data_IF_913186949971
#
_entry.id   IF_913186949971
#
_cell.length_a   1.000
_cell.length_b   1.000
_cell.length_c   1.000
_cell.angle_alpha   90.00
_cell.angle_beta   90.00
_cell.angle_gamma   90.00
#
_symmetry.space_group_name_H-M   'P 1'
#
loop_
_entity.id
_entity.type
_entity.pdbx_description
1 polymer ?
#
# COMPACT_ATOMS: atom_id res chain seq x y z
N UNK A 1 -21.94 -5.50 14.37
CA UNK A 1 -22.43 -6.91 14.42
C UNK A 1 -23.57 -6.90 13.54
N UNK A 2 -24.13 -5.99 12.74
CA UNK A 2 -24.92 -6.42 11.48
C UNK A 2 -24.43 -6.54 9.92
N UNK A 3 -23.07 -7.24 10.19
CA UNK A 3 -22.30 -7.10 8.41
C UNK A 3 -21.74 -8.48 8.55
N UNK A 4 -22.24 -9.64 9.33
CA UNK A 4 -22.07 -10.90 8.91
C UNK A 4 -23.15 -11.64 8.68
N UNK A 5 -24.13 -11.51 8.32
CA UNK A 5 -25.98 -12.04 7.72
C UNK A 5 -26.18 -11.47 6.30
N UNK A 6 -24.61 -10.98 5.40
CA UNK A 6 -25.43 -10.33 3.69
C UNK A 6 -24.47 -11.43 2.92
N UNK A 7 -24.65 -11.84 2.06
CA UNK A 7 -24.53 -12.83 0.99
C UNK A 7 -22.88 -12.31 0.15
N UNK A 8 -22.10 -13.16 -0.22
CA UNK A 8 -20.91 -12.57 -0.60
C UNK A 8 -21.49 -11.79 -1.91
N UNK A 9 -22.43 -11.96 -3.13
CA UNK A 9 -23.21 -10.84 -3.84
C UNK A 9 -23.53 -9.86 -3.50
N UNK A 10 -24.22 -9.56 -2.44
CA UNK A 10 -24.73 -8.70 -1.79
C UNK A 10 -23.34 -8.08 -1.51
N UNK A 11 -22.35 -8.07 -0.57
CA UNK A 11 -21.18 -7.37 -0.05
C UNK A 11 -20.48 -6.91 -1.42
N UNK A 12 -20.53 -8.26 -2.48
CA UNK A 12 -19.83 -7.59 -4.08
C UNK A 12 -21.04 -5.91 -4.29
N UNK A 13 -21.80 -6.57 -4.55
CA UNK A 13 -22.87 -5.44 -5.20
C UNK A 13 -22.97 -3.70 -4.39
N UNK A 14 -23.14 -3.91 -3.29
CA UNK A 14 -22.59 -2.58 -2.76
C UNK A 14 -20.77 -2.31 -2.56
N UNK A 15 -20.07 -3.22 -2.74
CA UNK A 15 -18.24 -2.77 -3.08
C UNK A 15 -18.79 -1.63 -4.30
N UNK A 16 -19.33 -2.50 -5.41
CA UNK A 16 -19.43 -1.68 -6.44
C UNK A 16 -19.88 0.05 -6.94
N UNK A 17 -21.31 -0.44 -6.16
CA UNK A 17 -21.90 0.30 -6.09
C UNK A 17 -21.23 1.76 -5.08
N UNK A 18 -20.30 1.65 -4.30
CA UNK A 18 -19.60 2.52 -3.45
C UNK A 18 -18.52 3.21 -4.64
N UNK A 19 -17.79 2.03 -5.20
CA UNK A 19 -16.83 2.19 -6.47
C UNK A 19 -17.25 2.89 -7.68
N UNK A 20 -18.53 3.10 -8.22
CA UNK A 20 -19.41 3.73 -9.11
C UNK A 20 -19.77 4.67 -8.59
N UNK A 21 -19.86 5.18 -6.99
CA UNK A 21 -20.16 6.64 -6.51
C UNK A 21 -18.85 7.50 -6.67
N UNK A 22 -17.61 7.09 -6.57
CA UNK A 22 -16.35 7.34 -6.03
C UNK A 22 -15.68 7.79 -7.02
N UNK A 23 -15.48 6.68 -8.13
CA UNK A 23 -14.70 7.01 -9.59
C UNK A 23 -15.30 8.17 -10.08
N UNK A 24 -16.59 8.78 -10.07
CA UNK A 24 -17.26 10.06 -10.71
C UNK A 24 -16.31 11.56 -9.98
N UNK A 25 -16.11 12.48 -10.93
CA UNK A 25 -15.72 13.54 -10.75
C UNK A 25 -16.56 14.32 -10.12
N UNK A 26 -15.61 15.36 -9.08
CA UNK A 26 -16.58 16.05 -8.53
C UNK A 26 -16.88 17.74 -8.84
N UNK A 27 -17.94 18.07 -9.39
CA UNK A 27 -18.41 18.68 -10.20
C UNK A 27 -19.10 20.16 -9.44
N UNK A 28 -19.48 19.43 -7.57
CA UNK A 28 -19.78 20.81 -7.39
C UNK A 28 -19.56 20.53 -5.69
N UNK A 29 -19.91 21.90 -4.84
CA UNK A 29 -19.42 22.41 -3.64
C UNK A 29 -19.86 21.17 -3.10
N UNK A 30 -21.31 20.61 -3.03
CA UNK A 30 -21.91 19.79 -2.21
C UNK A 30 -20.49 17.94 -2.40
N UNK A 31 -20.93 17.97 -3.33
CA UNK A 31 -20.21 16.35 -3.82
C UNK A 31 -19.08 16.67 -3.20
N UNK A 32 -18.51 17.92 -3.26
CA UNK A 32 -16.59 17.70 -2.43
C UNK A 32 -17.04 17.96 -0.90
N UNK A 33 -17.92 18.52 -0.43
CA UNK A 33 -17.88 18.13 0.93
C UNK A 33 -18.20 17.03 1.52
N UNK A 34 -19.04 16.24 0.79
CA UNK A 34 -19.13 14.75 0.83
C UNK A 34 -18.30 14.03 0.65
N UNK A 35 -17.59 14.31 -0.28
CA UNK A 35 -16.12 13.89 -0.49
C UNK A 35 -14.76 13.85 0.69
N UNK A 36 -14.70 15.17 0.98
CA UNK A 36 -14.39 15.13 2.17
C UNK A 36 -14.80 14.23 4.02
N UNK A 37 -16.15 14.88 4.01
CA UNK A 37 -16.89 14.20 5.37
C UNK A 37 -16.77 12.75 4.82
N UNK A 38 -16.78 12.18 3.74
CA UNK A 38 -16.10 10.26 3.97
C UNK A 38 -14.60 10.17 3.89
N UNK A 39 -14.06 10.82 3.22
CA UNK A 39 -12.48 10.77 3.77
C UNK A 39 -11.79 10.80 5.09
N UNK A 40 -12.74 12.03 5.71
CA UNK A 40 -12.05 11.88 7.29
C UNK A 40 -13.00 10.96 7.76
N UNK A 41 -14.27 10.48 8.11
CA UNK A 41 -14.48 9.57 9.04
C UNK A 41 -15.17 8.38 8.36
N UNK A 42 -15.25 8.22 7.45
CA UNK A 42 -15.86 6.83 6.66
C UNK A 42 -14.03 6.01 6.65
N UNK A 43 -13.10 6.90 5.73
CA UNK A 43 -12.13 6.37 5.03
C UNK A 43 -10.45 6.77 6.58
N UNK A 44 -11.50 7.41 7.72
CA UNK A 44 -10.53 7.44 8.83
C UNK A 44 -9.33 8.99 8.16
N UNK A 45 -9.52 9.79 7.48
CA UNK A 45 -8.73 10.90 7.00
C UNK A 45 -8.30 11.43 8.10
N UNK A 46 -8.98 11.36 9.25
CA UNK A 46 -8.51 12.80 10.34
C UNK A 46 -7.65 12.30 10.82
N UNK A 47 -6.58 11.29 10.81
CA UNK A 47 -5.47 10.23 11.81
C UNK A 47 -4.24 10.61 10.61
N UNK A 48 -4.53 10.72 9.40
CA UNK A 48 -3.99 10.79 8.40
C UNK A 48 -3.59 12.52 7.81
N UNK A 49 -4.25 13.27 8.40
CA UNK A 49 -4.63 14.93 8.08
C UNK A 49 -3.64 15.12 9.54
N UNK A 50 -3.53 14.59 11.25
CA UNK A 50 -2.73 14.76 11.67
C UNK A 50 -1.21 13.90 11.87
N UNK A 51 -0.98 13.06 11.07
CA UNK A 51 0.02 12.39 10.62
C UNK A 51 -0.05 11.37 9.48
N UNK A 52 0.87 11.98 8.29
CA UNK A 52 0.77 11.38 6.92
C UNK A 52 1.81 10.44 7.01
N UNK A 53 2.63 9.97 7.91
CA UNK A 53 3.73 8.66 8.04
C UNK A 53 4.69 8.90 6.52
N UNK A 54 5.11 10.06 6.72
CA UNK A 54 5.80 10.48 5.04
C UNK A 54 7.37 9.95 5.86
N UNK A 55 8.03 9.59 5.26
CA UNK A 55 9.71 9.35 4.94
C UNK A 55 9.86 9.32 3.61
N UNK A 56 10.95 9.86 3.72
CA UNK A 56 12.23 9.30 2.62
C UNK A 56 13.00 8.15 2.13
N UNK A 57 12.39 7.26 1.44
CA UNK A 57 13.64 6.19 1.18
C UNK A 57 14.98 5.88 0.43
N UNK A 58 14.97 7.09 -0.29
CA UNK A 58 16.05 7.13 -1.22
C UNK A 58 15.70 8.46 -1.91
N UNK A 59 16.96 9.48 -2.56
CA UNK A 59 16.51 10.63 -3.27
C UNK A 59 15.57 10.66 -4.25
N UNK A 60 14.87 9.32 -4.86
CA UNK A 60 13.67 9.35 -6.12
C UNK A 60 12.53 8.76 -5.40
N UNK A 61 12.56 7.82 -4.18
CA UNK A 61 11.63 7.13 -3.41
C UNK A 61 10.99 7.95 -2.05
N UNK A 62 9.53 8.41 -2.37
CA UNK A 62 8.76 8.46 -0.73
C UNK A 62 8.12 7.90 -0.48
N UNK A 63 7.74 7.41 0.34
CA UNK A 63 6.39 6.38 1.38
C UNK A 63 5.76 7.36 1.96
N UNK A 64 4.50 7.32 2.21
CA UNK A 64 3.33 8.08 3.11
C UNK A 64 2.59 7.18 2.81
N UNK A 65 1.51 7.84 3.99
CA UNK A 65 -0.06 7.50 4.54
C UNK A 65 -0.46 8.12 3.17
N UNK A 66 -2.13 7.98 2.77
CA UNK A 66 -2.26 8.54 2.01
C UNK A 66 -2.93 10.23 2.01
N UNK A 67 -2.54 10.47 1.20
CA UNK A 67 -2.30 12.34 0.77
C UNK A 67 -3.66 12.85 0.84
N UNK A 68 -3.90 14.06 1.58
CA UNK A 68 -4.91 14.77 1.03
C UNK A 68 -4.49 15.82 0.36
N UNK A 69 -5.37 16.62 -0.34
CA UNK A 69 -5.06 17.26 -1.83
C UNK A 69 -3.99 18.64 -1.25
N UNK A 70 -4.38 19.29 -0.13
CA UNK A 70 -2.99 20.33 -0.14
C UNK A 70 -1.58 19.67 0.37
N UNK A 71 -1.64 18.07 0.88
CA UNK A 71 -0.24 17.49 0.96
C UNK A 71 0.21 16.85 -0.38
N UNK A 72 -0.50 17.04 -1.20
CA UNK A 72 -0.38 16.28 -2.82
C UNK A 72 0.15 17.71 -3.52
N UNK A 73 -0.38 18.67 -3.18
CA UNK A 73 0.09 20.21 -3.68
C UNK A 73 1.26 20.55 -3.11
N UNK A 74 1.96 20.10 -1.85
CA UNK A 74 2.61 19.88 -1.12
C UNK A 74 3.96 19.31 -1.45
N UNK A 75 3.65 18.01 -2.13
CA UNK A 75 4.76 16.94 -3.19
C UNK A 75 4.93 17.75 -4.35
N UNK A 76 3.96 18.43 -5.27
CA UNK A 76 3.98 18.68 -6.56
C UNK A 76 5.50 19.78 -6.43
N UNK A 77 5.29 20.99 -5.17
CA UNK A 77 5.97 21.57 -4.77
C UNK A 77 7.32 20.99 -4.62
N UNK A 78 7.63 20.14 -3.97
CA UNK A 78 8.75 19.46 -3.93
C UNK A 78 9.52 18.63 -5.50
N UNK A 79 8.92 18.55 -6.53
CA UNK A 79 9.10 17.78 -7.55
C UNK A 79 8.48 16.42 -7.77
N UNK A 80 7.71 16.09 -6.79
CA UNK A 80 7.07 15.02 -6.97
C UNK A 80 6.29 14.77 -8.41
N UNK A 81 6.82 14.12 -8.97
CA UNK A 81 6.02 13.72 -10.35
C UNK A 81 5.00 12.56 -10.48
N UNK A 82 5.18 11.42 -9.92
CA UNK A 82 4.47 10.43 -9.82
C UNK A 82 3.90 9.94 -8.42
N UNK A 83 2.61 9.76 -8.32
CA UNK A 83 2.01 9.53 -7.10
C UNK A 83 1.81 8.01 -7.19
N UNK A 84 1.87 6.78 -6.48
CA UNK A 84 1.46 5.46 -6.69
C UNK A 84 0.51 5.13 -5.73
N UNK A 85 -0.34 4.59 -5.94
CA UNK A 85 -1.63 4.27 -5.30
C UNK A 85 -1.69 2.76 -4.63
N UNK A 86 -1.30 1.96 -3.77
CA UNK A 86 -0.85 0.62 -3.44
C UNK A 86 -2.18 0.09 -2.97
N UNK A 87 -3.52 1.17 -2.75
CA UNK A 87 -4.77 0.47 -1.97
C UNK A 87 -5.86 -0.27 -3.05
N UNK A 88 -5.53 0.52 -4.20
CA UNK A 88 -6.76 -0.45 -5.33
C UNK A 88 -8.50 0.11 -4.58
N UNK A 89 -8.36 0.61 -3.17
CA UNK A 89 -9.58 0.93 -3.08
C UNK A 89 -10.10 2.17 -3.50
N UNK A 90 -11.03 2.71 -4.32
CA UNK A 90 -11.43 3.46 -5.05
C UNK A 90 -13.20 4.04 -4.58
N UNK A 91 -13.14 3.35 -3.43
CA UNK A 91 -14.53 2.99 -2.21
C UNK A 91 -14.70 4.15 -1.41
N UNK A 92 -13.81 4.85 -1.46
CA UNK A 92 -13.60 6.13 -0.42
C UNK A 92 -13.65 7.51 -1.20
N UNK A 93 -14.29 8.64 -0.66
CA UNK A 93 -14.38 9.96 -1.07
C UNK A 93 -12.63 10.46 -0.90
N UNK A 94 -11.81 9.88 -0.85
CA UNK A 94 -10.20 10.16 -0.55
C UNK A 94 -9.47 9.69 -2.05
N UNK A 95 -10.22 8.86 -3.08
CA UNK A 95 -10.12 8.89 -4.31
C UNK A 95 -10.37 9.73 -5.53
N UNK A 96 -11.61 10.50 -5.65
CA UNK A 96 -11.61 11.62 -6.37
C UNK A 96 -11.01 12.74 -5.74
N UNK A 97 -10.86 12.78 -4.36
CA UNK A 97 -10.13 14.26 -4.00
C UNK A 97 -8.48 14.04 -4.41
N UNK A 98 -8.07 13.02 -4.10
CA UNK A 98 -6.80 12.71 -4.37
C UNK A 98 -6.88 12.77 -6.59
N UNK A 99 -7.12 12.05 -7.18
CA UNK A 99 -7.04 12.38 -8.69
C UNK A 99 -7.41 13.79 -8.90
N UNK A 100 -8.44 14.70 -8.73
CA UNK A 100 -8.08 15.25 -9.08
C UNK A 100 -7.28 16.98 -8.55
N UNK A 101 -6.77 16.54 -7.34
CA UNK A 101 -5.24 17.07 -6.87
C UNK A 101 -3.80 16.58 -7.54
N UNK A 102 -3.99 15.46 -8.06
CA UNK A 102 -2.81 14.62 -8.41
C UNK A 102 -2.96 15.74 -10.29
N UNK A 103 -4.32 15.67 -10.78
CA UNK A 103 -4.51 16.33 -12.14
C UNK A 103 -4.10 17.99 -12.22
N UNK A 104 -4.62 18.49 -11.47
CA UNK A 104 -4.30 20.11 -11.24
C UNK A 104 -3.37 20.11 -10.78
N UNK A 105 -1.97 19.32 -10.24
CA UNK A 105 -0.95 19.53 -10.44
C UNK A 105 0.11 18.61 -11.51
N UNK A 106 -0.44 18.48 -12.12
CA UNK A 106 0.08 17.75 -13.05
C UNK A 106 1.35 16.18 -12.57
N UNK A 107 0.18 16.01 -11.84
CA UNK A 107 1.33 14.73 -11.30
C UNK A 107 0.51 13.34 -11.88
N UNK A 108 1.34 12.17 -12.05
CA UNK A 108 0.29 10.80 -12.15
C UNK A 108 0.16 10.26 -11.67
N UNK A 109 -1.21 10.06 -11.58
CA UNK A 109 -1.36 8.77 -10.93
C UNK A 109 -1.38 7.69 -11.44
N UNK A 110 -1.14 6.55 -10.61
CA UNK A 110 -0.91 5.26 -11.23
C UNK A 110 -1.04 4.31 -9.64
N UNK A 111 -1.50 3.29 -10.28
CA UNK A 111 -2.31 2.23 -9.59
C UNK A 111 -0.86 0.81 -9.52
N UNK A 112 -0.70 0.46 -8.01
CA UNK A 112 0.10 -0.68 -8.18
C UNK A 112 -0.03 -1.55 -6.74
N UNK A 113 -1.35 -2.26 -7.02
CA UNK A 113 -2.18 -3.16 -6.59
C UNK A 113 -1.75 -4.19 -5.36
N UNK A 114 -1.19 -3.39 -4.20
CA UNK A 114 -0.63 -4.78 -2.93
C UNK A 114 -1.46 -5.03 -1.92
N UNK A 115 -1.51 -6.67 -1.90
CA UNK A 115 -1.93 -6.70 -0.42
C UNK A 115 -1.50 -6.87 1.03
N UNK A 116 -1.68 -6.26 2.31
CA UNK A 116 -1.26 -6.50 3.13
C UNK A 116 -1.07 -7.58 4.40
N UNK A 117 -2.29 -8.36 3.90
CA UNK A 117 -1.84 -9.57 4.73
C UNK A 117 -2.34 -11.06 4.36
N UNK A 118 -1.84 -10.95 3.30
CA UNK A 118 -1.84 -12.48 2.58
C UNK A 118 -0.34 -12.45 1.53
N UNK A 119 -0.11 -13.59 1.30
CA UNK A 119 1.23 -13.87 0.70
C UNK A 119 1.37 -12.77 -0.76
N UNK A 120 2.65 -12.42 -1.41
CA UNK A 120 2.33 -11.76 -2.32
C UNK A 120 2.32 -12.35 -3.56
N UNK A 121 1.44 -12.15 -4.40
CA UNK A 121 1.26 -12.44 -5.70
C UNK A 121 2.27 -12.65 -6.74
N UNK A 122 2.62 -13.48 -7.05
CA UNK A 122 4.05 -14.29 -8.00
C UNK A 122 4.00 -13.05 -9.00
N UNK A 123 3.04 -12.96 -9.67
CA UNK A 123 2.96 -12.07 -10.96
C UNK A 123 2.60 -10.78 -11.18
N UNK A 124 2.10 -10.42 -9.35
CA UNK A 124 2.92 -8.85 -8.85
C UNK A 124 3.91 -8.74 -8.63
N UNK A 125 4.61 -9.63 -8.29
CA UNK A 125 6.30 -8.98 -8.03
C UNK A 125 7.14 -9.46 -9.18
N UNK A 126 6.98 -10.50 -10.07
CA UNK A 126 7.84 -10.42 -11.47
C UNK A 126 7.56 -9.16 -12.68
N UNK A 127 6.69 -8.51 -12.27
CA UNK A 127 5.83 -7.39 -12.69
C UNK A 127 6.50 -6.43 -12.31
N UNK A 128 7.44 -6.09 -11.51
CA UNK A 128 7.52 -5.06 -10.10
C UNK A 128 8.68 -4.63 -10.82
N UNK A 129 9.72 -5.30 -11.35
CA UNK A 129 10.68 -4.45 -12.12
C UNK A 129 10.34 -3.61 -13.43
N UNK A 130 9.54 -3.86 -14.03
CA UNK A 130 9.34 -3.09 -15.01
C UNK A 130 8.02 -1.66 -15.14
N UNK A 131 8.25 -2.29 -13.92
CA UNK A 131 6.56 -1.09 -13.06
C UNK A 131 7.51 0.07 -12.90
N UNK A 132 8.56 -0.47 -12.06
CA UNK A 132 9.52 0.73 -11.51
C UNK A 132 10.42 1.18 -12.40
N UNK A 133 10.76 0.75 -13.27
CA UNK A 133 11.45 1.17 -14.86
C UNK A 133 10.93 2.12 -15.51
N UNK A 134 9.34 2.05 -15.34
CA UNK A 134 8.15 2.73 -16.11
C UNK A 134 7.98 4.45 -14.99
N UNK A 135 8.36 4.27 -14.00
CA UNK A 135 8.03 5.47 -13.16
C UNK A 135 8.70 7.46 -13.61
N UNK A 136 8.23 7.82 -13.63
CA UNK A 136 8.62 9.47 -13.71
C UNK A 136 9.12 9.64 -12.34
N UNK A 137 10.25 9.84 -11.89
CA UNK A 137 10.81 9.88 -10.91
C UNK A 137 10.94 11.62 -10.96
N UNK A 138 10.65 11.85 -9.40
CA UNK A 138 10.79 11.55 -8.12
C UNK A 138 9.09 11.12 -7.90
N UNK A 139 9.31 9.93 -6.82
CA UNK A 139 7.84 8.75 -6.84
C UNK A 139 7.15 9.46 -5.40
N UNK A 140 6.09 9.61 -5.10
CA UNK A 140 5.73 9.63 -3.70
C UNK A 140 4.79 8.30 -3.97
N UNK A 141 5.20 6.99 -2.99
CA UNK A 141 3.61 5.70 -2.97
C UNK A 141 3.16 5.69 -1.34
N UNK A 142 1.65 5.33 -1.96
CA UNK A 142 1.15 5.41 -0.55
C UNK A 142 -0.15 4.73 -0.53
N UNK A 143 0.04 3.78 0.75
CA UNK A 143 -0.94 3.14 0.91
C UNK A 143 -2.17 3.69 2.15
N UNK A 144 -2.71 3.12 2.60
CA UNK A 144 -3.93 3.63 4.08
C UNK A 144 -3.16 4.50 5.15
N UNK A 145 -1.96 3.86 5.72
CA UNK A 145 -1.66 4.45 6.97
C UNK A 145 -0.02 4.83 6.34
N UNK A 146 0.78 4.10 5.50
CA UNK A 146 1.83 4.19 4.95
C UNK A 146 3.01 3.64 5.42
N UNK A 147 2.41 2.43 6.20
CA UNK A 147 3.28 1.15 7.20
C UNK A 147 3.03 -0.02 6.12
N UNK A 148 2.39 -1.12 6.08
CA UNK A 148 2.59 -2.43 5.32
C UNK A 148 2.68 -2.34 4.18
N UNK A 149 1.88 -1.76 3.17
CA UNK A 149 1.91 -2.05 1.72
C UNK A 149 3.14 -1.07 0.99
N UNK A 150 3.14 -0.07 1.76
CA UNK A 150 3.78 1.29 1.34
C UNK A 150 5.19 0.59 1.82
N UNK A 151 5.50 0.18 2.86
CA UNK A 151 6.70 -0.83 3.37
C UNK A 151 7.16 -1.60 2.72
N UNK A 152 6.64 -2.68 2.46
CA UNK A 152 6.74 -3.61 1.17
C UNK A 152 6.96 -3.01 -0.21
N UNK A 153 6.52 -2.32 -1.07
CA UNK A 153 6.62 -1.52 -2.31
C UNK A 153 8.30 -0.98 -1.54
N UNK A 154 8.55 -0.19 -0.74
CA UNK A 154 9.63 0.45 -0.88
C UNK A 154 10.79 -0.65 -0.26
N UNK A 155 10.80 -1.81 0.06
CA UNK A 155 11.19 -3.09 0.27
C UNK A 155 11.65 -3.59 -1.31
N UNK A 156 10.67 -3.60 -1.83
CA UNK A 156 11.08 -4.36 -3.27
C UNK A 156 11.74 -3.71 -4.32
N UNK A 157 11.09 -1.98 -4.22
CA UNK A 157 12.20 -1.17 -5.17
C UNK A 157 13.75 -1.31 -4.98
N UNK A 158 13.69 -1.20 -2.70
CA UNK A 158 15.13 -0.92 -3.11
C UNK A 158 16.04 -2.63 -3.73
N UNK A 159 15.48 -3.35 -3.32
CA UNK A 159 15.73 -4.79 -3.91
C UNK A 159 15.86 -4.85 -5.21
N UNK A 160 15.13 -4.80 -5.62
CA UNK A 160 14.33 -5.00 -7.57
C UNK A 160 15.37 -3.53 -8.25
N UNK A 161 14.69 -2.76 -7.70
CA UNK A 161 15.18 -1.70 -8.86
C UNK A 161 16.89 -0.48 -8.33
N UNK A 162 16.82 -0.58 -7.01
CA UNK A 162 18.29 0.05 -6.25
C UNK A 162 19.13 -1.14 -6.28
N UNK A 163 18.78 -2.46 -6.36
CA UNK A 163 19.87 -3.39 -6.12
C UNK A 163 20.81 -3.45 -4.90
N UNK A 164 19.76 -2.97 -3.34
CA UNK A 164 20.44 -2.90 -2.37
C UNK A 164 20.48 -4.30 -1.62
N UNK A 165 21.41 -4.63 -0.80
CA UNK A 165 21.25 -5.62 0.35
C UNK A 165 20.13 -5.79 0.48
N UNK A 166 19.33 -7.20 0.79
CA UNK A 166 18.18 -7.85 1.30
C UNK A 166 17.86 -7.42 2.91
N UNK A 167 18.91 -7.41 3.88
CA UNK A 167 18.59 -6.83 5.26
C UNK A 167 18.57 -4.84 5.14
N UNK A 168 18.75 -4.45 4.11
CA UNK A 168 18.60 -3.17 4.26
C UNK A 168 16.93 -2.83 3.54
N UNK A 169 16.68 -3.60 2.59
CA UNK A 169 15.41 -3.50 2.02
C UNK A 169 13.97 -3.95 3.30
N UNK A 170 14.48 -4.70 3.61
CA UNK A 170 13.57 -5.38 5.28
C UNK A 170 13.31 -4.28 5.85
N UNK A 171 14.67 -3.44 6.25
CA UNK A 171 14.32 -2.27 7.32
C UNK A 171 12.90 -1.13 7.17
N UNK A 172 12.33 -1.79 5.61
CA UNK A 172 11.38 -0.45 5.31
C UNK A 172 9.86 -1.45 6.39
N UNK A 173 10.04 -2.43 6.52
CA UNK A 173 8.97 -3.46 6.96
C UNK A 173 9.79 -3.41 8.65
N UNK A 174 9.42 -1.83 9.40
CA UNK A 174 9.23 -2.03 10.71
C UNK A 174 8.59 -1.23 11.45
N UNK A 175 8.69 -1.50 13.34
CA UNK A 175 8.22 -0.66 14.33
C UNK A 175 8.21 1.07 13.76
N UNK A 176 9.43 1.27 13.31
CA UNK A 176 9.51 2.90 12.92
C UNK A 176 8.84 3.41 12.02
N UNK A 177 7.66 2.69 10.88
CA UNK A 177 6.80 3.27 10.22
C UNK A 177 5.63 2.58 10.73
N UNK A 178 5.72 2.22 11.70
CA UNK A 178 4.06 1.57 11.90
C UNK A 178 3.89 -0.04 11.87
N UNK A 179 4.24 -0.39 10.88
CA UNK A 179 4.31 -2.06 10.29
C UNK A 179 4.80 -2.59 11.96
N UNK A 180 3.92 -3.78 12.21
CA UNK A 180 4.13 -4.72 13.01
C UNK A 180 4.53 -6.47 12.72
N UNK A 181 4.91 -7.00 12.88
CA UNK A 181 5.69 -8.41 12.23
C UNK A 181 4.87 -9.58 12.89
N UNK A 182 4.52 -8.96 13.67
CA UNK A 182 3.40 -10.33 14.79
C UNK A 182 1.53 -10.71 14.48
N UNK A 183 1.54 -9.66 14.00
CA UNK A 183 0.27 -9.21 13.12
C UNK A 183 -0.21 -9.68 11.69
N UNK A 184 -1.31 -10.35 11.12
CA UNK A 184 -1.46 -10.57 9.98
C UNK A 184 -0.23 -10.22 8.47
N UNK A 185 0.29 -8.99 9.19
CA UNK A 185 0.76 -8.03 8.45
C UNK A 185 2.44 -8.91 7.93
N UNK A 186 2.74 -9.70 8.86
CA UNK A 186 4.11 -10.30 9.34
C UNK A 186 4.42 -11.17 8.21
N UNK A 187 3.08 -11.38 7.35
CA UNK A 187 3.39 -12.33 6.29
C UNK A 187 3.93 -12.16 5.18
N UNK A 188 4.66 -10.24 5.11
CA UNK A 188 5.15 -9.65 4.34
C UNK A 188 7.07 -9.78 4.59
N UNK A 189 6.99 -9.90 5.90
CA UNK A 189 8.29 -9.97 6.52
C UNK A 189 8.66 -11.60 6.22
N UNK A 190 8.08 -12.76 6.46
CA UNK A 190 7.66 -14.22 6.17
C UNK A 190 8.42 -14.19 4.79
N UNK A 191 7.75 -13.39 3.73
CA UNK A 191 8.07 -13.46 2.31
C UNK A 191 9.85 -12.93 1.90
N UNK A 192 10.40 -11.62 2.09
CA UNK A 192 11.83 -11.41 2.53
C UNK A 192 12.76 -12.56 3.28
N UNK A 193 12.09 -13.31 4.29
CA UNK A 193 12.80 -14.49 5.37
C UNK A 193 12.70 -15.83 4.38
N UNK A 194 11.96 -16.24 3.93
CA UNK A 194 11.65 -16.91 2.78
C UNK A 194 12.44 -16.76 1.83
N UNK A 195 13.23 -15.96 1.02
CA UNK A 195 13.82 -15.38 0.04
C UNK A 195 15.36 -15.51 0.70
N UNK A 196 15.58 -14.86 1.67
CA UNK A 196 17.20 -14.75 2.86
C UNK A 196 17.43 -16.75 2.57
N UNK A 197 16.43 -17.09 3.46
CA UNK A 197 16.61 -18.79 3.25
C UNK A 197 17.24 -19.46 2.13
N UNK A 198 15.89 -19.16 1.48
CA UNK A 198 15.73 -20.09 0.11
C UNK A 198 16.40 -20.01 -1.37
N UNK A 199 16.68 -18.59 -1.27
CA UNK A 199 17.33 -17.87 -2.42
C UNK A 199 18.83 -17.35 -2.18
N UNK A 200 19.06 -15.87 -1.41
CA UNK A 200 19.91 -15.39 -0.88
C UNK A 200 21.25 -16.46 -0.64
N UNK A 201 20.70 -17.07 0.83
CA UNK A 201 21.94 -17.91 1.06
C UNK A 201 21.85 -19.17 0.15
N UNK A 202 21.29 -19.21 -1.27
CA UNK A 202 21.84 -20.23 -2.19
C UNK A 202 22.72 -19.88 -3.34
N UNK A 203 22.38 -18.17 -3.52
CA UNK A 203 23.08 -17.54 -4.26
C UNK A 203 22.07 -17.69 -5.76
N UNK A 204 20.82 -17.29 -5.24
CA UNK A 204 19.71 -17.21 -6.53
C UNK A 204 19.64 -15.82 -6.23
N UNK A 205 19.17 -15.02 -7.37
CA UNK A 205 18.95 -13.35 -7.43
C UNK A 205 17.38 -13.45 -7.04
N UNK A 206 17.24 -12.62 -6.65
CA UNK A 206 15.82 -12.11 -5.91
C UNK A 206 14.36 -12.72 -7.48
N UNK A 207 14.63 -11.95 -8.18
CA UNK A 207 13.06 -12.54 -9.08
C UNK A 207 13.46 -14.01 -9.91
N UNK A 208 14.48 -14.78 -9.78
CA UNK A 208 14.47 -15.73 -10.16
C UNK A 208 14.22 -16.63 -9.11
N UNK A 209 14.27 -16.59 -7.91
CA UNK A 209 13.66 -16.85 -6.61
C UNK A 209 12.41 -16.91 -6.86
N UNK A 210 11.61 -15.96 -7.38
CA UNK A 210 10.44 -15.53 -7.21
C UNK A 210 9.86 -16.41 -8.38
N UNK A 211 10.25 -16.47 -9.69
CA UNK A 211 9.60 -17.69 -10.94
C UNK A 211 9.69 -19.17 -10.70
N UNK A 212 10.85 -19.37 -9.53
CA UNK A 212 11.23 -20.66 -9.80
C UNK A 212 11.13 -21.35 -8.34
N UNK A 213 11.37 -20.58 -7.42
CA UNK A 213 11.49 -21.30 -5.70
C UNK A 213 10.06 -21.25 -4.90
N UNK A 214 9.97 -19.73 -4.87
CA UNK A 214 8.33 -18.80 -4.31
C UNK A 214 7.34 -19.75 -4.75
N UNK A 215 6.59 -20.62 -3.46
CA UNK A 215 5.32 -20.67 -3.46
C UNK A 215 4.47 -19.79 -2.54
N UNK A 216 3.34 -18.88 -3.32
CA UNK A 216 2.66 -18.63 -1.89
C UNK A 216 1.44 -18.68 -1.12
N UNK A 217 0.74 -19.93 -1.80
CA UNK A 217 -0.09 -20.66 -1.55
C UNK A 217 0.82 -21.61 0.10
N UNK A 218 1.93 -21.97 -0.37
CA UNK A 218 3.08 -22.96 0.82
C UNK A 218 3.49 -21.58 2.16
N UNK A 219 3.51 -20.45 1.60
CA UNK A 219 4.23 -19.58 2.47
C UNK A 219 2.60 -18.96 3.20
N UNK A 220 1.52 -18.62 2.56
CA UNK A 220 0.14 -18.70 3.76
C UNK A 220 0.07 -20.03 4.66
N UNK A 221 0.43 -21.02 4.19
CA UNK A 221 -0.06 -22.07 4.95
C UNK A 221 0.74 -22.53 6.40
N UNK A 222 2.16 -21.92 6.18
CA UNK A 222 3.14 -21.98 6.92
C UNK A 222 3.20 -20.82 7.99
N UNK A 223 2.91 -19.45 7.43
CA UNK A 223 2.97 -18.71 8.27
C UNK A 223 1.51 -18.44 8.94
N UNK A 224 2.06 -18.74 10.64
CA UNK A 224 1.03 -18.30 11.78
C UNK A 224 0.93 -17.45 12.62
N UNK A 225 0.22 -16.41 12.59
CA UNK A 225 0.39 -14.57 13.20
C UNK A 225 0.60 -15.60 14.50
N UNK A 226 0.99 -14.64 15.77
CA UNK A 226 1.31 -14.82 16.96
C UNK A 226 -0.09 -14.59 17.55
N UNK A 227 -0.72 -15.51 18.34
CA UNK A 227 -1.95 -15.28 19.00
C UNK A 227 -2.47 -14.01 19.14
N UNK A 228 -1.43 -13.69 20.51
CA UNK A 228 -1.71 -12.55 21.28
C UNK A 228 -1.29 -11.00 20.63
N UNK A 229 -0.67 -11.55 19.68
CA UNK A 229 -0.17 -10.11 18.69
C UNK A 229 -1.12 -9.77 17.64
N UNK A 230 -1.76 -10.75 17.02
CA UNK A 230 -2.70 -10.71 16.57
C UNK A 230 -3.74 -9.67 16.87
N UNK A 231 -4.20 -10.20 18.29
CA UNK A 231 -5.53 -9.88 18.95
C UNK A 231 -5.06 -8.31 19.26
N UNK A 232 -3.62 -8.24 19.72
CA UNK A 232 -3.43 -6.60 20.16
C UNK A 232 -3.66 -6.02 19.10
N UNK A 233 -2.95 -7.02 17.81
CA UNK A 233 -3.12 -5.72 16.84
C UNK A 233 -4.11 -5.47 16.21
N UNK A 234 -5.04 -6.80 16.10
CA UNK A 234 -6.28 -6.32 15.50
C UNK A 234 -7.61 -5.76 16.20
N UNK A 235 -6.81 -5.21 17.50
CA UNK A 235 -7.65 -4.40 18.98
C UNK A 235 -7.23 -3.03 18.40
N UNK A 236 -5.57 -3.01 18.40
CA UNK A 236 -4.94 -1.28 17.59
C UNK A 236 -5.55 -0.91 16.23
N UNK A 237 -5.92 -1.89 15.44
CA UNK A 237 -5.85 -1.87 14.12
C UNK A 237 -7.10 -2.33 13.91
N UNK A 238 -8.44 -1.88 14.59
CA UNK A 238 -9.84 -1.80 14.14
C UNK A 238 -9.85 -0.73 13.37
N UNK A 239 -8.95 -1.05 11.82
CA UNK A 239 -9.38 0.08 10.97
C UNK A 239 -9.86 -0.41 9.86
N UNK A 240 -10.69 -1.49 9.02
CA UNK A 240 -11.41 -1.76 8.59
C UNK A 240 -12.95 -2.49 8.81
#
# INVERSE_FOLDING_TARGET
MLTRLRSDEERYARRMARIARWDRPIESRGQRLRAWTNMLLVDHGIFRLAYLNTHRVTPRLWRSAQPAPHQIASFARRGIRTIVNLRGGREHGSWPLQKEACERHGIALIDFILRSRGAPDRDTILNAKGFFESLEEPVLVHCKSGADRAGFFSALYLLIHEKRPLAEAMRQLSLRYGHFRFAKTGILDAFFEAYRREGEAKGIAFLDWVETVYDPERLEREFKPGVISSLIADRLIRRE
#
